data_IF_765710520038
#
_entry.id   IF_765710520038
#
_cell.length_a   1.000
_cell.length_b   1.000
_cell.length_c   1.000
_cell.angle_alpha   90.00
_cell.angle_beta   90.00
_cell.angle_gamma   90.00
#
_symmetry.space_group_name_H-M   'P 1'
#
loop_
_entity.id
_entity.type
_entity.pdbx_description
1 polymer ?
#
# COMPACT_ATOMS: atom_id res chain seq x y z
N UNK A 1 12.31 -44.15 -11.57
CA UNK A 1 13.32 -43.02 -10.93
C UNK A 1 12.74 -42.37 -10.86
N UNK A 2 12.24 -41.46 -10.00
CA UNK A 2 11.85 -40.16 -10.11
C UNK A 2 12.56 -38.97 -10.10
N UNK A 3 12.25 -37.92 -10.61
CA UNK A 3 12.88 -36.75 -11.25
C UNK A 3 13.96 -36.21 -9.21
N UNK A 4 14.81 -35.93 -9.79
CA UNK A 4 15.31 -35.49 -8.02
C UNK A 4 14.82 -34.09 -7.11
N UNK A 5 14.39 -34.33 -6.09
CA UNK A 5 13.46 -33.35 -5.73
C UNK A 5 14.91 -31.95 -5.82
N UNK A 6 14.05 -30.89 -5.47
CA UNK A 6 14.66 -29.64 -5.13
C UNK A 6 15.21 -29.88 -3.84
N UNK A 7 16.22 -29.06 -3.54
CA UNK A 7 16.99 -28.62 -2.50
C UNK A 7 16.20 -27.96 -1.42
N UNK A 8 15.62 -27.81 -0.53
CA UNK A 8 14.98 -27.12 0.34
C UNK A 8 16.43 -26.66 1.41
N UNK A 9 16.47 -25.01 0.91
CA UNK A 9 17.73 -24.12 1.70
C UNK A 9 16.48 -23.74 3.26
N UNK A 10 15.98 -24.75 4.00
CA UNK A 10 15.28 -23.97 5.31
C UNK A 10 14.41 -25.42 5.81
N UNK A 11 13.49 -25.17 7.04
CA UNK A 11 12.72 -25.64 7.16
C UNK A 11 11.29 -25.48 6.89
N UNK A 12 11.20 -24.72 5.59
CA UNK A 12 9.87 -24.71 5.25
C UNK A 12 10.03 -24.66 3.70
N UNK A 13 9.06 -25.15 3.02
CA UNK A 13 9.44 -25.36 1.66
C UNK A 13 8.99 -24.34 0.26
N UNK A 14 9.08 -23.07 1.34
CA UNK A 14 8.85 -21.83 0.19
C UNK A 14 9.85 -20.76 0.09
N UNK A 15 10.68 -20.40 -1.01
CA UNK A 15 11.49 -19.72 -1.41
C UNK A 15 10.86 -18.71 -2.05
N UNK A 16 11.24 -17.49 -1.22
CA UNK A 16 10.34 -16.22 -1.66
C UNK A 16 11.88 -15.22 -2.39
N UNK A 17 11.39 -14.78 -3.75
CA UNK A 17 12.18 -14.58 -4.82
C UNK A 17 12.96 -13.15 -4.44
N UNK A 18 14.08 -12.78 -4.44
CA UNK A 18 14.39 -11.43 -4.26
C UNK A 18 14.13 -10.37 -5.16
N UNK A 19 13.47 -9.78 -4.07
CA UNK A 19 12.42 -8.50 -5.13
C UNK A 19 12.87 -7.08 -5.32
N UNK A 20 13.34 -6.85 -6.55
CA UNK A 20 14.17 -5.88 -6.95
C UNK A 20 13.73 -4.47 -5.98
N UNK A 21 15.01 -3.28 -5.25
CA UNK A 21 14.62 -2.88 -4.23
C UNK A 21 13.79 -1.58 -5.16
N UNK A 22 14.09 -1.55 -6.37
CA UNK A 22 12.94 -0.11 -7.38
C UNK A 22 11.51 -0.72 -7.01
N UNK A 23 11.10 -1.99 -7.18
CA UNK A 23 9.76 -2.53 -6.91
C UNK A 23 9.61 -2.23 -5.64
N UNK A 24 10.09 -2.29 -4.42
CA UNK A 24 9.76 -1.78 -3.00
C UNK A 24 9.79 -0.18 -3.08
N UNK A 25 10.42 0.40 -3.53
CA UNK A 25 10.30 1.69 -3.14
C UNK A 25 9.41 2.49 -4.03
N UNK A 26 8.77 1.87 -5.55
CA UNK A 26 7.41 2.58 -6.01
C UNK A 26 6.79 1.62 -4.82
N UNK A 27 6.28 1.00 -4.88
CA UNK A 27 5.22 0.34 -4.01
C UNK A 27 4.90 1.21 -2.69
N UNK A 28 5.96 1.26 -1.77
CA UNK A 28 5.52 2.28 -0.76
C UNK A 28 5.38 3.91 -1.18
N UNK A 29 6.15 4.50 -2.45
CA UNK A 29 5.71 5.76 -2.95
C UNK A 29 4.56 5.96 -3.62
N UNK A 30 3.86 5.10 -4.37
CA UNK A 30 2.29 4.38 -4.55
C UNK A 30 1.48 4.64 -3.33
N UNK A 31 1.73 4.05 -2.25
CA UNK A 31 0.67 3.62 -1.03
C UNK A 31 1.20 4.90 -0.43
N UNK A 32 2.13 5.63 -0.23
CA UNK A 32 2.21 6.75 0.59
C UNK A 32 1.57 8.35 -0.03
N UNK A 33 1.38 7.74 -1.62
CA UNK A 33 0.97 8.83 -2.37
C UNK A 33 -0.85 8.69 -2.31
N UNK A 34 -1.40 8.06 -2.56
CA UNK A 34 -2.53 7.65 -1.85
C UNK A 34 -3.37 7.85 -0.51
N UNK A 35 -2.45 7.70 0.53
CA UNK A 35 -2.91 8.32 1.71
C UNK A 35 -2.35 9.40 1.53
N UNK A 36 -1.55 10.33 1.44
CA UNK A 36 -1.43 11.84 0.85
C UNK A 36 -2.87 12.28 0.41
N UNK A 37 -2.81 11.87 -0.51
CA UNK A 37 -4.32 12.10 -1.45
C UNK A 37 -5.36 12.35 -0.16
N UNK A 38 -5.33 11.41 0.80
CA UNK A 38 -6.87 10.89 1.67
C UNK A 38 -6.62 12.12 2.06
N UNK A 39 -5.82 12.40 2.82
CA UNK A 39 -5.27 13.60 4.31
C UNK A 39 -5.80 15.04 3.63
N UNK A 40 -5.07 15.09 2.16
CA UNK A 40 -5.47 16.04 1.56
C UNK A 40 -6.16 16.48 1.16
N UNK A 41 -7.31 15.93 0.86
CA UNK A 41 -8.98 15.61 0.27
C UNK A 41 -9.24 15.87 2.08
N UNK A 42 -9.10 14.85 2.97
CA UNK A 42 -9.99 15.27 4.17
C UNK A 42 -9.33 16.57 5.08
N UNK A 43 -8.13 17.36 4.24
CA UNK A 43 -8.45 18.65 4.60
C UNK A 43 -9.09 19.60 4.12
N UNK A 44 -8.97 19.71 2.59
CA UNK A 44 -9.90 20.29 1.93
C UNK A 44 -10.99 20.40 2.14
N UNK A 45 -11.77 19.00 2.27
CA UNK A 45 -12.93 19.14 2.31
C UNK A 45 -14.02 18.74 3.65
N UNK A 46 -12.58 19.25 4.81
CA UNK A 46 -13.08 19.07 5.90
C UNK A 46 -14.08 19.71 6.94
N UNK A 47 -14.31 20.60 6.39
CA UNK A 47 -15.11 21.48 6.65
C UNK A 47 -17.36 20.95 6.47
N UNK A 48 -16.73 20.56 5.03
CA UNK A 48 -18.25 19.57 4.47
C UNK A 48 -18.12 18.26 5.42
N UNK A 49 -17.26 17.84 5.74
CA UNK A 49 -17.16 16.29 6.60
C UNK A 49 -17.27 16.92 8.04
N UNK A 50 -17.06 17.54 8.37
CA UNK A 50 -17.17 17.36 10.30
C UNK A 50 -18.58 18.76 10.04
N UNK A 51 -19.41 18.83 9.34
CA UNK A 51 -20.50 19.39 9.41
C UNK A 51 -20.58 20.81 9.59
N UNK A 52 -19.76 21.12 9.16
CA UNK A 52 -19.23 23.02 9.97
C UNK A 52 -19.79 24.04 8.90
N UNK A 53 -19.93 23.36 8.09
CA UNK A 53 -21.03 24.99 7.27
C UNK A 53 -21.85 24.01 5.86
N UNK A 54 -23.25 24.64 6.20
CA UNK A 54 -24.34 23.39 5.50
C UNK A 54 -24.64 24.23 4.53
N UNK A 55 -24.23 23.69 2.89
CA UNK A 55 -24.84 25.20 1.81
C UNK A 55 -26.08 25.88 2.08
N UNK A 56 -26.93 25.53 3.11
CA UNK A 56 -28.25 26.65 2.98
C UNK A 56 -27.87 27.60 4.03
N UNK A 57 -27.03 27.89 4.84
CA UNK A 57 -26.78 28.88 6.09
C UNK A 57 -26.62 29.89 4.99
N UNK A 58 -27.74 30.80 4.27
CA UNK A 58 -28.13 32.11 3.86
C UNK A 58 -28.13 32.91 5.27
#
# INVERSE_FOLDING_TARGET
>A
MGPPRPKLDGPHPIRIPPVRPLYRFMATGLGASMWFWIMYRAKKDGPVLLGWRHPWDH
#
